data_IF_996669467106
#
_entry.id   IF_996669467106
#
_cell.length_a   1.000
_cell.length_b   1.000
_cell.length_c   1.000
_cell.angle_alpha   90.00
_cell.angle_beta   90.00
_cell.angle_gamma   90.00
#
_symmetry.space_group_name_H-M   'P 1'
#
loop_
_entity.id
_entity.type
_entity.pdbx_description
1 polymer ?
#
# COMPACT_ATOMS: atom_id res chain seq x y z
N UNK A 1 14.93 -19.92 -7.11
CA UNK A 1 14.86 -19.41 -8.11
C UNK A 1 14.23 -18.33 -8.29
N UNK A 2 14.39 -16.63 -8.31
CA UNK A 2 14.17 -15.76 -8.47
C UNK A 2 13.52 -15.53 -10.24
N UNK A 3 12.54 -14.89 -10.10
CA UNK A 3 11.66 -14.85 -11.60
C UNK A 3 12.35 -13.75 -12.42
N UNK A 4 12.84 -14.09 -13.87
CA UNK A 4 13.18 -12.86 -14.97
C UNK A 4 11.83 -11.98 -15.37
N UNK A 5 12.04 -10.81 -15.78
CA UNK A 5 11.37 -10.40 -16.24
C UNK A 5 11.67 -9.67 -17.73
N UNK A 6 10.84 -10.03 -18.40
CA UNK A 6 11.45 -8.84 -19.42
C UNK A 6 12.00 -7.78 -19.84
N UNK A 7 12.31 -6.70 -20.62
CA UNK A 7 11.98 -5.39 -20.46
C UNK A 7 10.93 -4.55 -21.05
N UNK A 8 9.58 -5.45 -21.16
CA UNK A 8 8.11 -5.09 -21.15
C UNK A 8 7.68 -4.97 -20.27
N UNK A 9 7.18 -6.02 -19.26
CA UNK A 9 7.35 -6.30 -18.22
C UNK A 9 7.05 -5.75 -17.04
N UNK A 10 8.86 -5.32 -16.72
CA UNK A 10 9.53 -4.53 -15.90
C UNK A 10 9.32 -2.98 -16.19
N UNK A 11 8.59 -2.63 -17.68
CA UNK A 11 8.43 -1.15 -17.85
C UNK A 11 7.31 -1.04 -17.18
N UNK A 12 6.34 -1.81 -17.13
CA UNK A 12 4.86 -1.78 -17.01
C UNK A 12 4.95 -2.59 -15.42
N UNK A 13 5.65 -2.69 -14.90
CA UNK A 13 6.02 -2.64 -13.21
C UNK A 13 6.50 -1.24 -12.44
N UNK A 14 7.73 -0.64 -13.16
CA UNK A 14 8.01 0.46 -12.93
C UNK A 14 7.54 1.71 -13.04
N UNK A 15 6.28 1.30 -14.55
CA UNK A 15 5.64 2.27 -14.77
C UNK A 15 6.38 3.26 -15.80
N UNK A 16 7.52 3.02 -16.48
CA UNK A 16 8.21 3.74 -17.44
C UNK A 16 8.16 3.11 -18.92
N UNK A 17 8.57 4.03 -19.64
CA UNK A 17 8.82 3.18 -21.19
C UNK A 17 10.29 2.60 -21.46
N UNK A 18 9.97 1.62 -22.06
CA UNK A 18 10.96 0.66 -22.50
C UNK A 18 12.37 0.95 -22.60
N UNK A 19 12.49 2.39 -23.13
CA UNK A 19 13.63 3.21 -23.64
C UNK A 19 14.34 3.67 -22.40
N UNK A 20 13.70 3.93 -21.51
CA UNK A 20 13.90 4.56 -20.01
C UNK A 20 14.99 3.03 -19.48
N UNK A 21 14.13 2.08 -19.42
CA UNK A 21 15.03 1.28 -19.26
C UNK A 21 16.15 0.82 -19.81
N UNK A 22 16.48 0.65 -20.87
CA UNK A 22 17.79 1.09 -21.99
C UNK A 22 18.46 2.38 -21.66
N UNK A 23 18.09 3.43 -21.01
CA UNK A 23 19.18 4.25 -20.69
C UNK A 23 19.87 4.02 -18.80
N UNK A 24 18.91 3.38 -18.17
CA UNK A 24 19.04 2.68 -17.01
C UNK A 24 20.07 1.85 -16.42
N UNK A 25 19.95 0.63 -17.62
CA UNK A 25 21.05 -0.23 -18.17
C UNK A 25 22.61 0.05 -18.79
N UNK A 26 22.41 1.11 -19.55
CA UNK A 26 23.69 2.01 -19.68
C UNK A 26 24.12 2.77 -18.65
N UNK A 27 23.52 3.47 -17.68
CA UNK A 27 24.34 4.08 -16.79
C UNK A 27 24.63 3.67 -15.40
N UNK A 28 24.03 2.20 -15.30
CA UNK A 28 23.74 1.33 -14.89
C UNK A 28 23.20 1.78 -12.64
N UNK A 29 22.18 2.23 -13.38
CA UNK A 29 21.10 2.14 -12.55
C UNK A 29 19.64 1.36 -12.38
N UNK A 30 19.33 0.41 -13.03
CA UNK A 30 19.47 -1.05 -13.02
C UNK A 30 19.78 -1.99 -14.39
N UNK A 31 20.36 -2.40 -14.06
CA UNK A 31 21.48 -3.44 -14.50
C UNK A 31 20.59 -4.63 -15.16
N UNK A 32 20.56 -4.69 -16.95
CA UNK A 32 19.92 -6.10 -17.51
C UNK A 32 20.59 -7.17 -17.61
N UNK A 33 19.95 -8.77 -16.90
CA UNK A 33 20.67 -9.45 -17.88
C UNK A 33 20.37 -9.78 -19.50
N UNK A 34 21.04 -10.46 -20.13
CA UNK A 34 21.24 -10.23 -21.46
C UNK A 34 21.14 -11.54 -21.76
N UNK A 35 20.07 -12.35 -22.27
CA UNK A 35 19.77 -13.72 -23.01
C UNK A 35 19.95 -13.67 -24.31
N UNK A 36 20.46 -14.56 -25.13
CA UNK A 36 20.72 -14.57 -26.31
C UNK A 36 19.82 -15.48 -27.00
N UNK A 37 18.46 -15.30 -28.15
CA UNK A 37 17.78 -16.07 -28.79
C UNK A 37 18.00 -15.73 -29.92
N UNK A 38 18.77 -17.37 -30.48
CA UNK A 38 19.10 -16.73 -31.90
C UNK A 38 20.18 -15.81 -31.97
N UNK A 39 19.98 -14.83 -33.02
CA UNK A 39 20.59 -13.82 -33.21
C UNK A 39 20.18 -12.22 -32.57
N UNK A 40 19.36 -12.32 -31.60
CA UNK A 40 18.86 -11.67 -30.65
C UNK A 40 19.00 -11.74 -29.64
N UNK A 41 20.11 -10.65 -28.77
CA UNK A 41 19.89 -10.27 -27.73
C UNK A 41 18.63 -9.73 -26.67
N UNK A 42 18.13 -10.13 -25.82
CA UNK A 42 16.50 -9.66 -24.94
C UNK A 42 17.40 -9.61 -23.78
N UNK A 43 16.55 -8.43 -23.47
CA UNK A 43 16.99 -7.65 -21.83
C UNK A 43 16.06 -8.27 -21.30
N UNK A 44 16.07 -9.21 -20.20
CA UNK A 44 16.00 -9.48 -18.86
C UNK A 44 16.09 -8.19 -17.34
N UNK A 45 15.48 -8.64 -16.29
CA UNK A 45 15.46 -8.23 -15.28
C UNK A 45 15.32 -9.27 -13.56
N UNK A 46 16.25 -9.48 -13.11
CA UNK A 46 15.84 -10.50 -12.15
C UNK A 46 14.52 -9.52 -11.15
N UNK A 47 13.83 -10.31 -10.60
CA UNK A 47 13.04 -9.90 -9.48
C UNK A 47 13.39 -9.41 -8.27
N UNK A 48 14.63 -9.95 -7.75
CA UNK A 48 15.28 -8.85 -6.82
C UNK A 48 15.97 -7.87 -6.98
N UNK A 49 16.16 -7.71 -8.38
CA UNK A 49 17.13 -5.77 -8.71
C UNK A 49 15.64 -5.06 -8.68
N UNK A 50 14.91 -5.62 -9.07
CA UNK A 50 13.71 -4.53 -9.45
C UNK A 50 12.88 -4.51 -7.72
N UNK A 51 13.14 -5.53 -7.33
CA UNK A 51 12.27 -5.21 -6.05
C UNK A 51 13.80 -4.50 -5.09
N UNK A 52 14.91 -4.36 -5.21
CA UNK A 52 15.73 -3.60 -4.42
C UNK A 52 15.55 -2.19 -4.96
N UNK A 53 15.56 -1.94 -6.27
CA UNK A 53 15.29 -0.63 -6.82
C UNK A 53 13.74 -0.05 -6.64
N UNK A 54 12.97 -0.81 -6.35
CA UNK A 54 11.77 0.08 -5.74
C UNK A 54 11.51 0.42 -4.20
N UNK A 55 12.31 -0.53 -3.12
CA UNK A 55 12.28 -0.45 -2.13
C UNK A 55 13.40 1.10 -2.16
N UNK A 56 14.24 1.52 -2.65
CA UNK A 56 15.08 2.71 -2.81
C UNK A 56 13.99 3.45 -3.49
N UNK A 57 13.94 3.52 -4.08
CA UNK A 57 13.38 4.51 -4.92
C UNK A 57 11.60 4.74 -4.52
N UNK A 58 11.02 5.39 -3.66
CA UNK A 58 9.92 5.78 -2.63
C UNK A 58 8.52 6.13 -4.19
N UNK A 59 9.34 6.65 -5.04
CA UNK A 59 8.05 7.67 -5.83
C UNK A 59 8.30 6.18 -6.94
N UNK A 60 8.57 5.41 -7.55
CA UNK A 60 8.55 4.02 -7.76
C UNK A 60 7.62 3.11 -7.21
N UNK A 61 7.90 3.18 -5.99
CA UNK A 61 7.22 2.30 -5.62
C UNK A 61 5.67 3.05 -5.13
N UNK A 62 5.45 4.04 -4.50
CA UNK A 62 4.11 4.79 -4.19
C UNK A 62 3.05 4.27 -6.13
N UNK A 63 4.22 4.67 -7.23
CA UNK A 63 3.34 4.23 -8.43
C UNK A 63 3.07 2.78 -8.52
N UNK A 64 3.57 1.99 -8.24
CA UNK A 64 3.47 0.95 -8.58
C UNK A 64 2.45 0.63 -7.67
N UNK A 65 2.14 0.63 -6.35
CA UNK A 65 1.09 0.77 -5.90
C UNK A 65 -0.33 1.23 -6.06
N UNK A 66 -0.37 2.36 -6.40
CA UNK A 66 -1.38 3.21 -6.84
C UNK A 66 -1.41 2.44 -8.02
N UNK A 67 -0.91 2.40 -8.82
CA UNK A 67 -1.48 1.23 -10.41
C UNK A 67 -2.17 0.10 -9.95
N UNK A 68 -1.92 -0.58 -9.17
CA UNK A 68 -2.45 -1.72 -8.73
C UNK A 68 -3.73 -1.64 -8.04
N UNK A 69 -3.82 -0.63 -7.44
CA UNK A 69 -5.06 -0.67 -6.86
C UNK A 69 -6.25 0.04 -7.44
N UNK A 70 -5.63 1.15 -8.55
CA UNK A 70 -6.66 1.80 -9.63
C UNK A 70 -6.89 0.77 -10.56
N UNK A 71 -6.17 -0.08 -11.72
CA UNK A 71 -6.55 -0.45 -12.47
C UNK A 71 -7.36 -1.56 -13.01
N UNK A 72 -8.46 -1.75 -13.54
CA UNK A 72 -9.47 -2.71 -13.96
C UNK A 72 -8.68 -4.07 -13.70
N UNK A 73 -7.65 -4.56 -14.85
CA UNK A 73 -6.60 -5.58 -14.72
C UNK A 73 -5.46 -5.68 -13.90
N UNK A 74 -5.26 -6.58 -13.06
CA UNK A 74 -4.50 -6.50 -12.03
C UNK A 74 -2.60 -6.51 -12.73
N UNK A 75 -2.21 -5.83 -12.36
CA UNK A 75 -0.50 -5.87 -12.39
C UNK A 75 -0.25 -6.68 -11.54
N UNK A 76 1.04 -8.06 -12.46
CA UNK A 76 1.38 -8.92 -11.91
C UNK A 76 2.45 -7.82 -10.97
N UNK A 77 2.69 -7.69 -9.43
CA UNK A 77 3.56 -7.58 -8.31
C UNK A 77 4.70 -8.13 -8.27
N UNK A 78 6.00 -8.06 -8.05
CA UNK A 78 6.97 -8.81 -7.20
C UNK A 78 6.70 -8.94 -6.05
N UNK A 79 7.19 -10.60 -6.18
CA UNK A 79 6.83 -11.39 -4.58
C UNK A 79 6.60 -10.43 -3.72
N UNK A 80 7.51 -9.86 -3.23
CA UNK A 80 8.15 -9.19 -1.72
C UNK A 80 6.97 -8.04 -1.47
N UNK A 81 6.31 -7.35 -2.21
CA UNK A 81 5.40 -6.41 -1.96
C UNK A 81 3.49 -7.19 -2.42
N UNK A 82 3.81 -8.38 -2.64
CA UNK A 82 1.69 -8.97 -2.60
C UNK A 82 1.79 -9.44 -1.29
N UNK A 83 0.95 -9.36 -0.09
CA UNK A 83 0.43 -10.30 0.64
C UNK A 83 -0.83 -11.16 0.34
N UNK A 84 -0.59 -11.88 -0.15
CA UNK A 84 -1.71 -12.78 -0.82
C UNK A 84 -2.77 -12.95 0.70
N UNK A 85 -1.93 -13.64 1.45
CA UNK A 85 -3.18 -13.88 2.91
C UNK A 85 -2.56 -12.84 3.84
N UNK A 86 -3.46 -13.08 5.25
CA UNK A 86 -2.72 -11.91 6.76
C UNK A 86 -1.35 -12.54 6.82
N UNK A 87 -1.79 -13.96 7.19
CA UNK A 87 -0.23 -14.73 7.52
C UNK A 87 0.87 -14.31 7.12
N UNK A 88 1.14 -13.66 5.43
CA UNK A 88 2.19 -13.09 4.62
C UNK A 88 2.06 -12.09 5.16
N UNK A 89 1.23 -10.97 5.38
CA UNK A 89 1.17 -9.61 5.60
C UNK A 89 1.69 -9.60 7.17
N UNK A 90 1.27 -10.38 8.27
CA UNK A 90 1.55 -10.38 9.40
C UNK A 90 3.32 -10.88 9.76
N UNK A 91 4.01 -11.77 8.56
CA UNK A 91 5.18 -11.99 8.86
C UNK A 91 6.12 -10.81 8.33
N UNK A 92 5.50 -10.18 7.42
CA UNK A 92 5.99 -8.91 6.88
C UNK A 92 5.95 -7.68 7.92
N UNK A 93 5.03 -7.59 8.32
CA UNK A 93 4.80 -6.48 9.67
C UNK A 93 5.81 -6.83 10.42
N UNK A 94 6.22 -7.78 10.97
CA UNK A 94 6.97 -8.26 11.83
C UNK A 94 8.16 -7.77 11.79
N UNK A 95 8.69 -8.38 10.07
CA UNK A 95 9.75 -8.07 9.44
C UNK A 95 10.18 -6.15 9.51
N UNK A 96 9.46 -5.39 9.28
CA UNK A 96 9.10 -4.40 9.43
C UNK A 96 9.44 -3.95 11.07
N UNK A 97 8.78 -4.60 11.98
CA UNK A 97 9.20 -4.41 13.38
C UNK A 97 10.35 -4.18 13.63
N UNK A 98 10.86 -5.63 13.22
CA UNK A 98 12.61 -5.90 13.28
C UNK A 98 13.48 -4.52 13.04
N UNK A 99 13.26 -4.49 11.26
CA UNK A 99 13.93 -3.49 10.73
C UNK A 99 13.90 -1.92 11.45
N UNK A 100 12.94 -1.54 12.06
CA UNK A 100 12.62 -0.54 12.68
C UNK A 100 13.51 -0.52 13.73
N UNK A 101 13.48 -1.35 15.13
CA UNK A 101 13.82 -1.35 16.17
C UNK A 101 15.45 -1.05 15.84
N UNK A 102 16.13 -1.31 14.40
CA UNK A 102 17.40 -0.87 14.73
C UNK A 102 18.04 0.22 14.00
N UNK A 103 16.72 1.34 14.54
CA UNK A 103 17.37 2.89 14.34
C UNK A 103 16.62 3.30 15.83
N UNK A 104 18.21 3.47 16.54
CA UNK A 104 18.04 4.33 17.88
C UNK A 104 17.09 5.19 17.86
N UNK A 105 16.81 6.31 17.32
CA UNK A 105 16.10 7.49 16.79
C UNK A 105 14.49 7.18 16.64
N UNK A 106 14.04 5.94 16.42
CA UNK A 106 12.73 5.44 16.43
C UNK A 106 12.34 4.63 17.66
N UNK A 107 12.69 4.20 18.79
CA UNK A 107 12.92 3.36 19.46
C UNK A 107 11.58 3.70 20.35
N UNK A 108 10.86 4.86 20.50
CA UNK A 108 9.97 5.40 20.98
C UNK A 108 8.48 5.39 20.26
N UNK A 109 8.79 4.90 19.08
CA UNK A 109 7.68 5.53 17.82
C UNK A 109 7.36 4.10 17.68
N UNK A 110 8.45 3.08 16.85
CA UNK A 110 8.24 2.14 16.08
C UNK A 110 6.78 1.33 16.30
N UNK A 111 6.61 0.79 17.42
CA UNK A 111 5.75 0.23 17.99
C UNK A 111 4.39 0.85 17.40
N UNK A 112 4.37 2.15 17.33
CA UNK A 112 3.12 2.90 17.10
C UNK A 112 3.24 2.74 15.51
N UNK A 113 4.09 3.31 14.72
CA UNK A 113 4.35 2.65 13.35
C UNK A 113 3.58 1.47 12.98
N UNK A 114 4.49 0.34 13.78
CA UNK A 114 4.09 -1.19 13.66
C UNK A 114 2.54 -1.09 13.70
N UNK A 115 1.85 -1.01 14.87
CA UNK A 115 0.61 -0.89 14.98
C UNK A 115 -0.34 0.26 14.17
N UNK A 116 -0.12 1.37 13.43
CA UNK A 116 -0.84 1.67 12.80
C UNK A 116 -0.83 1.43 11.31
N UNK A 117 0.40 0.62 10.90
CA UNK A 117 0.75 -0.07 9.72
C UNK A 117 -0.17 -1.83 9.56
N UNK A 118 -0.44 -2.14 10.81
CA UNK A 118 -0.92 -3.48 11.03
C UNK A 118 -2.49 -3.34 11.18
N UNK A 119 -3.04 -2.08 11.85
CA UNK A 119 -4.24 -1.46 11.79
C UNK A 119 -4.81 -1.19 10.61
N UNK A 120 -4.30 -0.52 9.86
CA UNK A 120 -4.67 -0.55 8.15
C UNK A 120 -4.99 -1.80 7.03
N UNK A 121 -3.23 -2.68 7.36
CA UNK A 121 -3.27 -3.86 6.38
C UNK A 121 -4.41 -5.03 6.88
N UNK A 122 -4.48 -5.00 7.99
CA UNK A 122 -5.72 -5.94 8.73
C UNK A 122 -6.85 -6.08 8.38
N UNK A 123 -7.51 -4.76 8.32
CA UNK A 123 -8.62 -4.24 7.73
C UNK A 123 -9.24 -4.67 6.32
N UNK A 124 -7.67 -4.62 5.44
CA UNK A 124 -7.81 -5.28 3.77
C UNK A 124 -8.59 -6.43 4.15
N UNK A 125 -7.81 -7.64 4.96
CA UNK A 125 -8.26 -9.28 5.07
C UNK A 125 -9.51 -9.13 5.95
N UNK A 126 -9.96 -8.06 6.88
CA UNK A 126 -11.01 -8.61 7.78
C UNK A 126 -12.50 -8.24 7.02
N UNK A 127 -12.39 -7.23 6.28
CA UNK A 127 -13.68 -6.56 5.48
C UNK A 127 -13.53 -7.72 4.19
N UNK A 128 -12.81 -7.97 3.88
CA UNK A 128 -12.32 -8.50 2.31
C UNK A 128 -12.80 -10.09 1.70
N UNK A 129 -12.90 -11.15 3.43
CA UNK A 129 -12.78 -12.16 2.95
C UNK A 129 -13.79 -12.96 2.72
N UNK A 130 -13.69 -13.88 1.66
CA UNK A 130 -14.86 -14.32 1.06
C UNK A 130 -15.46 -13.24 -0.14
N UNK A 131 -14.90 -12.04 -0.39
CA UNK A 131 -15.32 -10.90 -0.61
C UNK A 131 -14.55 -9.85 -1.44
N UNK A 132 -13.69 -10.63 -2.08
CA UNK A 132 -12.52 -10.62 -2.87
C UNK A 132 -12.80 -9.84 -4.61
N UNK A 133 -13.17 -8.98 -5.20
CA UNK A 133 -13.55 -8.32 -6.49
C UNK A 133 -12.88 -8.97 -7.37
N UNK A 134 -11.65 -9.73 -7.26
CA UNK A 134 -10.52 -9.54 -8.09
C UNK A 134 -9.36 -10.94 -7.36
N UNK A 135 -8.34 -10.00 -7.53
CA UNK A 135 -6.93 -10.50 -6.65
C UNK A 135 -7.24 -10.32 -5.00
N UNK A 136 -7.26 -11.45 -4.52
CA UNK A 136 -7.33 -11.35 -2.64
C UNK A 136 -5.38 -10.55 -2.38
N UNK A 137 -5.68 -10.06 -1.22
CA UNK A 137 -5.00 -10.22 -0.65
C UNK A 137 -3.99 -7.96 -0.73
N UNK A 138 -3.06 -7.97 0.15
CA UNK A 138 -2.44 -6.00 0.06
C UNK A 138 -1.77 -6.37 -0.64
N UNK A 139 -0.96 -5.01 -1.29
CA UNK A 139 0.00 -4.25 -1.12
C UNK A 139 0.70 -4.02 -0.22
N UNK A 140 1.80 -4.36 0.07
CA UNK A 140 2.90 -3.81 1.77
C UNK A 140 4.20 -3.42 1.14
N UNK A 141 4.47 -2.31 1.38
CA UNK A 141 5.91 -2.10 1.21
C UNK A 141 6.18 -1.05 1.77
N UNK A 142 7.21 -0.66 1.91
CA UNK A 142 8.30 0.68 2.74
C UNK A 142 9.60 0.66 2.59
N UNK A 143 10.00 2.46 2.66
CA UNK A 143 11.15 2.54 2.54
C UNK A 143 11.85 3.50 4.15
N UNK A 144 12.53 2.99 4.10
CA UNK A 144 12.79 3.51 5.64
C UNK A 144 13.72 4.90 6.12
N UNK A 145 14.51 4.68 5.00
CA UNK A 145 15.47 6.15 4.76
C UNK A 145 14.47 7.30 4.33
N UNK A 146 13.20 6.88 3.80
CA UNK A 146 11.94 8.29 3.44
C UNK A 146 11.19 8.03 4.55
N UNK A 147 11.18 7.10 5.43
CA UNK A 147 10.33 6.79 6.63
C UNK A 147 9.06 6.96 6.25
N UNK A 148 8.74 5.83 5.20
CA UNK A 148 7.05 5.82 4.41
C UNK A 148 6.74 4.35 4.09
N UNK A 149 5.62 3.97 4.21
CA UNK A 149 4.73 3.05 4.16
C UNK A 149 4.08 2.97 3.07
N UNK A 150 3.87 2.07 2.61
CA UNK A 150 2.43 2.20 1.56
C UNK A 150 1.89 0.48 1.83
N UNK A 151 0.27 0.57 2.30
CA UNK A 151 -0.64 -0.24 2.11
C UNK A 151 -1.55 -0.09 0.68
N UNK A 152 -1.48 -0.98 0.30
CA UNK A 152 -2.85 -0.74 -1.13
C UNK A 152 -3.84 -1.90 -0.92
N UNK A 153 -5.03 -2.10 -1.26
CA UNK A 153 -5.89 -3.35 -1.50
C UNK A 153 -7.00 -2.95 -2.39
N UNK A 154 -7.37 -4.30 -3.36
CA UNK A 154 -8.18 -4.20 -4.56
C UNK A 154 -9.58 -4.44 -4.00
N UNK A 155 -10.11 -4.74 -2.89
CA UNK A 155 -10.95 -5.28 -1.86
C UNK A 155 -12.42 -3.96 -2.22
N UNK A 156 -13.18 -3.97 -1.26
CA UNK A 156 -15.05 -3.78 -2.13
C UNK A 156 -14.65 -2.24 -1.45
N UNK A 157 -13.70 -1.46 -0.47
CA UNK A 157 -13.69 -0.21 -0.44
C UNK A 157 -14.21 -0.37 1.20
N UNK A 158 -14.41 1.42 1.47
CA UNK A 158 -15.15 1.41 2.82
C UNK A 158 -16.15 2.25 2.70
N UNK A 159 -16.92 2.28 1.98
CA UNK A 159 -18.29 2.98 1.36
C UNK A 159 -19.03 1.70 1.61
N UNK A 160 -19.09 0.63 0.61
CA UNK A 160 -19.76 -0.91 0.65
C UNK A 160 -19.67 -1.43 1.81
N UNK A 161 -18.28 -1.90 2.71
CA UNK A 161 -18.03 -1.98 3.97
C UNK A 161 -19.04 -1.88 5.32
N UNK A 162 -19.09 -0.33 5.04
CA UNK A 162 -19.96 0.77 5.97
C UNK A 162 -21.21 0.67 5.72
N UNK A 163 -21.73 0.40 4.29
CA UNK A 163 -23.33 0.27 4.22
C UNK A 163 -24.23 -1.54 4.57
N UNK A 164 -23.19 -2.09 4.66
CA UNK A 164 -23.52 -3.17 5.72
C UNK A 164 -24.14 -3.15 7.27
N UNK A 165 -24.03 -1.97 7.70
CA UNK A 165 -23.99 -1.44 9.07
C UNK A 165 -25.05 0.09 9.01
N UNK A 166 -24.61 0.74 8.42
CA UNK A 166 -24.78 1.64 7.78
C UNK A 166 -25.21 2.35 6.85
N UNK A 167 -26.80 2.06 6.39
CA UNK A 167 -27.24 1.63 4.74
C UNK A 167 -27.31 2.69 4.11
N UNK A 168 -27.85 3.56 4.98
CA UNK A 168 -28.32 5.42 4.56
C UNK A 168 -27.00 5.75 3.97
N UNK A 169 -25.65 5.19 3.94
CA UNK A 169 -24.32 5.70 3.46
C UNK A 169 -24.60 5.71 2.02
N UNK A 170 -24.29 7.22 1.42
CA UNK A 170 -24.32 7.39 -0.10
C UNK A 170 -22.93 7.37 -1.00
N UNK A 171 -22.22 8.17 0.05
CA UNK A 171 -20.77 8.71 -0.60
C UNK A 171 -19.82 8.41 -0.09
N UNK A 172 -18.66 8.82 -0.52
CA UNK A 172 -17.11 8.05 -0.27
C UNK A 172 -16.64 9.12 0.92
N UNK A 173 -17.07 10.41 0.90
CA UNK A 173 -16.43 11.26 1.81
C UNK A 173 -16.91 11.43 3.02
N UNK A 174 -18.11 11.10 3.03
CA UNK A 174 -19.15 10.49 4.44
C UNK A 174 -18.50 9.40 4.92
N UNK A 175 -18.70 8.79 4.07
CA UNK A 175 -17.81 6.96 4.33
C UNK A 175 -16.57 7.32 5.10
N UNK A 176 -15.65 7.60 4.14
CA UNK A 176 -14.18 7.88 5.28
C UNK A 176 -14.44 8.80 6.16
N UNK A 177 -15.27 9.63 7.13
CA UNK A 177 -15.56 10.61 7.31
C UNK A 177 -15.70 9.44 8.70
N UNK A 178 -17.03 9.07 8.60
CA UNK A 178 -17.82 8.04 9.42
C UNK A 178 -16.76 6.77 9.87
N UNK A 179 -15.71 6.16 8.83
CA UNK A 179 -14.52 5.45 9.43
C UNK A 179 -13.62 5.64 10.53
N UNK A 180 -13.15 6.86 9.99
CA UNK A 180 -12.47 7.87 11.42
C UNK A 180 -12.51 8.74 12.53
N UNK A 181 -14.31 8.90 12.37
CA UNK A 181 -14.55 9.82 13.66
C UNK A 181 -15.79 8.90 14.33
N UNK A 182 -16.72 8.20 14.08
CA UNK A 182 -17.18 7.40 14.91
C UNK A 182 -16.92 5.99 15.48
N UNK A 183 -17.20 5.79 16.29
CA UNK A 183 -17.29 4.38 16.76
C UNK A 183 -18.14 3.32 15.89
N UNK A 184 -17.75 2.74 15.01
CA UNK A 184 -18.29 1.56 14.51
C UNK A 184 -18.18 0.25 15.21
N UNK A 185 -19.23 0.11 15.53
CA UNK A 185 -19.55 -0.94 16.80
C UNK A 185 -20.43 -1.99 15.50
N UNK A 186 -19.62 -3.18 15.02
CA UNK A 186 -20.46 -4.18 14.11
C UNK A 186 -20.52 -5.40 15.02
N UNK A 187 -19.64 -5.94 15.79
CA UNK A 187 -19.39 -7.28 16.55
C UNK A 187 -19.64 -6.84 18.25
N UNK A 188 -20.58 -7.02 18.91
CA UNK A 188 -20.02 -7.55 19.80
C UNK A 188 -19.66 -8.62 20.19
N UNK A 189 -18.80 -9.51 21.48
CA UNK A 189 -18.40 -8.68 22.37
C UNK A 189 -16.94 -8.33 22.12
N UNK A 190 -16.56 -7.85 20.97
CA UNK A 190 -14.66 -7.82 20.73
C UNK A 190 -15.28 -6.20 20.40
N UNK A 191 -13.64 -5.50 21.21
CA UNK A 191 -13.55 -4.22 21.07
C UNK A 191 -12.76 -3.49 20.20
N UNK A 192 -13.29 -4.80 18.87
CA UNK A 192 -13.15 -4.43 17.11
C UNK A 192 -14.41 -3.29 16.58
N UNK A 193 -14.12 -2.39 16.98
CA UNK A 193 -14.66 -1.35 15.81
C UNK A 193 -13.90 0.13 16.01
N UNK A 194 -12.52 0.33 16.28
CA UNK A 194 -12.14 1.73 16.66
C UNK A 194 -10.67 1.66 15.27
N UNK A 195 -10.60 0.59 14.84
CA UNK A 195 -8.96 0.30 14.00
C UNK A 195 -8.29 1.86 13.62
N UNK A 196 -9.73 2.62 12.49
CA UNK A 196 -9.35 4.25 12.00
C UNK A 196 -9.16 4.77 12.53
N UNK A 197 -9.80 4.96 13.53
CA UNK A 197 -10.25 5.93 15.38
C UNK A 197 -8.53 5.98 15.71
N UNK A 198 -8.49 4.68 16.26
CA UNK A 198 -6.73 4.69 16.47
C UNK A 198 -5.93 5.20 15.81
N UNK A 199 -5.99 4.78 14.49
CA UNK A 199 -5.13 5.37 13.41
C UNK A 199 -4.88 6.80 13.41
N UNK A 200 -6.37 7.26 13.36
CA UNK A 200 -6.31 9.09 13.35
C UNK A 200 -5.38 9.18 14.54
N UNK A 201 -5.80 8.87 15.87
CA UNK A 201 -4.97 9.47 17.19
C UNK A 201 -3.63 9.69 16.89
N UNK A 202 -3.44 8.40 16.76
CA UNK A 202 -1.60 8.22 16.58
C UNK A 202 -1.00 8.90 15.61
N UNK A 203 -1.67 9.37 14.29
CA UNK A 203 -1.17 10.04 13.20
C UNK A 203 -1.32 11.56 14.19
N UNK A 204 -2.19 12.10 14.86
CA UNK A 204 -2.13 13.62 15.12
C UNK A 204 -1.45 13.48 16.58
N UNK A 205 -1.35 12.75 17.40
CA UNK A 205 -0.58 12.82 18.41
C UNK A 205 0.84 12.68 18.44
N UNK A 206 1.53 11.77 17.09
CA UNK A 206 2.94 11.62 16.99
C UNK A 206 3.45 11.92 15.59
N UNK A 207 2.94 13.06 15.41
CA UNK A 207 3.20 13.84 14.27
C UNK A 207 3.16 13.09 12.70
N UNK A 208 2.67 11.94 12.36
CA UNK A 208 3.13 11.30 11.33
C UNK A 208 1.95 12.02 10.37
N UNK A 209 1.93 11.37 9.11
CA UNK A 209 1.47 11.85 7.99
C UNK A 209 0.61 10.90 7.45
N UNK A 210 -0.78 10.93 7.43
CA UNK A 210 -1.27 9.36 6.75
C UNK A 210 -2.31 10.68 5.15
N UNK A 211 -1.65 9.80 4.23
CA UNK A 211 -2.69 9.73 2.75
C UNK A 211 -3.31 8.55 2.80
N UNK A 212 -4.98 8.49 2.50
CA UNK A 212 -5.94 7.41 2.97
C UNK A 212 -6.96 7.76 1.73
N UNK A 213 -6.96 6.69 0.47
CA UNK A 213 -7.91 6.87 -0.45
C UNK A 213 -8.80 5.61 -0.29
N UNK A 214 -10.70 5.51 -0.46
CA UNK A 214 -10.76 4.86 -0.88
C UNK A 214 -12.33 5.14 -1.84
N UNK A 215 -12.35 4.40 -2.82
CA UNK A 215 -13.40 5.06 -3.86
C UNK A 215 -12.75 6.63 -5.01
N UNK A 216 -13.52 7.80 -4.69
CA UNK A 216 -13.09 8.97 -5.28
C UNK A 216 -12.66 9.80 -4.30
N UNK A 217 -12.99 9.11 -2.51
CA UNK A 217 -12.79 9.88 -1.50
C UNK A 217 -11.58 10.30 -1.08
N UNK A 218 -10.52 11.08 -0.91
CA UNK A 218 -9.36 11.15 -0.26
C UNK A 218 -9.22 11.95 1.20
N UNK A 219 -8.46 11.46 2.35
CA UNK A 219 -8.15 11.76 3.76
C UNK A 219 -7.26 12.52 3.52
N UNK A 220 -6.39 13.29 4.21
CA UNK A 220 -5.20 13.57 4.68
C UNK A 220 -5.13 13.98 5.99
N UNK A 221 -4.65 13.02 6.44
CA UNK A 221 -4.38 13.16 8.51
C UNK A 221 -2.82 13.77 8.65
N UNK A 222 -2.45 15.08 9.43
CA UNK A 222 -1.15 15.56 10.58
C UNK A 222 -1.64 16.16 11.57
N UNK A 223 -0.73 16.47 12.46
CA UNK A 223 -0.93 16.52 13.60
C UNK A 223 -1.60 18.25 13.52
N UNK A 224 -1.21 18.86 12.04
CA UNK A 224 -1.31 20.38 11.67
C UNK A 224 -2.79 20.80 10.92
N UNK A 225 -3.54 19.33 10.84
CA UNK A 225 -4.49 19.28 10.16
C UNK A 225 -5.42 17.82 10.94
N UNK A 226 -5.54 18.91 12.31
CA UNK A 226 -6.46 17.95 13.47
C UNK A 226 -7.84 17.97 13.10
N UNK A 227 -8.61 18.65 11.70
CA UNK A 227 -9.94 18.45 11.29
C UNK A 227 -9.74 17.38 10.01
N UNK A 228 -10.45 16.99 9.86
CA UNK A 228 -10.60 15.84 8.81
C UNK A 228 -11.01 16.79 7.78
N UNK A 229 -9.70 16.37 6.19
CA UNK A 229 -10.14 17.34 5.41
C UNK A 229 -10.38 16.18 4.25
N UNK A 230 -11.46 15.82 3.58
CA UNK A 230 -11.53 14.95 2.77
C UNK A 230 -12.14 15.42 1.36
N UNK A 231 -11.35 15.24 0.75
CA UNK A 231 -11.29 16.02 -0.83
C UNK A 231 -12.02 14.88 -2.24
N UNK A 232 -12.54 15.20 -2.97
CA UNK A 232 -12.82 14.70 -3.97
C UNK A 232 -11.49 13.82 -4.92
N UNK A 233 -11.22 12.96 -5.14
CA UNK A 233 -9.93 12.34 -6.44
C UNK A 233 -10.88 12.47 -7.87
N UNK A 234 -9.86 12.80 -8.76
CA UNK A 234 -10.11 12.02 -10.25
C UNK A 234 -10.43 10.66 -10.39
N UNK A 235 -9.53 10.19 -9.69
CA UNK A 235 -8.98 8.73 -9.78
C UNK A 235 -9.89 7.92 -8.71
N UNK A 236 -10.59 6.85 -9.03
CA UNK A 236 -11.19 5.89 -8.36
C UNK A 236 -10.59 4.57 -7.42
N UNK A 237 -10.28 3.69 -6.63
CA UNK A 237 -9.83 3.31 -5.90
C UNK A 237 -10.78 2.59 -5.31
N UNK A 238 -11.33 1.19 -6.17
CA UNK A 238 -12.32 0.24 -5.33
C UNK A 238 -11.80 0.14 -4.17
N UNK A 239 -10.75 -0.37 -3.74
CA UNK A 239 -10.59 -0.60 -2.37
C UNK A 239 -9.64 0.52 -1.62
N UNK A 240 -8.54 0.44 -0.90
CA UNK A 240 -7.79 1.51 -0.13
C UNK A 240 -6.54 1.70 -0.60
N UNK A 241 -6.21 2.58 -0.36
CA UNK A 241 -4.64 3.04 -1.06
C UNK A 241 -4.52 4.08 0.45
N UNK A 242 -3.23 3.68 1.32
CA UNK A 242 -2.35 4.05 2.55
C UNK A 242 -1.54 4.71 2.11
N UNK A 243 -0.85 5.41 2.80
CA UNK A 243 0.78 6.42 2.94
C UNK A 243 0.69 6.70 4.47
N UNK A 244 1.74 6.08 5.09
CA UNK A 244 1.88 6.53 6.67
C UNK A 244 3.10 7.15 5.93
N UNK A 245 3.52 8.17 6.69
CA UNK A 245 5.18 8.90 6.78
C UNK A 245 5.18 9.20 8.25
N UNK A 246 6.37 9.07 8.79
CA UNK A 246 6.56 9.57 10.35
C UNK A 246 8.12 9.71 10.94
#
# INVERSE_FOLDING_TARGET
MTKDYSIQQTAKILGVNPQTLRRWDKSGRLTAKRKQTGQISRYYYDENDIEDFLITDFKALFKLAKKWALVSNPLELPRQFHCQDRSIFKGRLSRLEYDLSRYNHLIKIFPLIVAVSGEIGNNSFDHNLGNWPDVSGAFFGYNLDERKIILADRGQGILKTLQRIKPGLSDHQEALKVAFTEMVSGRAPEARGNGLKFVKQVVIDNNFKLFFQSGDAVLNLSKKKKNINIEKSRDFIKGTLAQISY
#
